data_IF_147292766937
#
_entry.id   IF_147292766937
#
_cell.length_a   1.000
_cell.length_b   1.000
_cell.length_c   1.000
_cell.angle_alpha   90.00
_cell.angle_beta   90.00
_cell.angle_gamma   90.00
#
_symmetry.space_group_name_H-M   'P 1'
#
loop_
_entity.id
_entity.type
_entity.pdbx_description
1 polymer ?
#
# COMPACT_ATOMS: atom_id res chain seq x y z
N UNK A 1 -30.13 17.54 32.77
CA UNK A 1 -28.90 17.15 32.68
C UNK A 1 -29.54 15.55 32.61
N UNK A 2 -29.18 15.19 31.02
CA UNK A 2 -29.42 13.48 30.68
C UNK A 2 -28.56 12.43 31.61
N UNK A 3 -28.70 11.98 32.65
CA UNK A 3 -27.29 10.85 33.37
C UNK A 3 -26.97 9.73 32.09
N UNK A 4 -25.89 9.78 32.08
CA UNK A 4 -25.02 8.60 31.18
C UNK A 4 -25.03 7.70 32.38
N UNK A 5 -25.70 6.48 32.16
CA UNK A 5 -25.17 5.15 33.25
C UNK A 5 -24.10 4.44 32.69
N UNK A 6 -23.51 3.72 33.72
CA UNK A 6 -22.40 2.97 33.58
C UNK A 6 -22.62 1.80 31.97
N UNK A 7 -23.65 1.38 31.91
CA UNK A 7 -24.08 0.21 31.08
C UNK A 7 -24.14 1.04 29.64
N UNK A 8 -24.42 2.47 29.60
CA UNK A 8 -24.24 3.04 28.19
C UNK A 8 -22.38 2.94 27.68
N UNK A 9 -21.98 3.32 29.12
CA UNK A 9 -20.57 3.65 29.42
C UNK A 9 -19.35 2.22 28.40
N UNK A 10 -20.13 1.31 29.03
CA UNK A 10 -19.63 0.15 28.61
C UNK A 10 -19.88 -0.06 27.05
N UNK A 11 -21.31 -0.35 26.30
CA UNK A 11 -21.23 -0.18 25.56
C UNK A 11 -21.13 0.66 24.31
N UNK A 12 -20.68 1.79 24.94
CA UNK A 12 -19.79 2.42 23.82
C UNK A 12 -18.46 2.44 23.80
N UNK A 13 -17.76 1.92 24.70
CA UNK A 13 -16.65 1.54 25.22
C UNK A 13 -16.65 0.16 23.63
N UNK A 14 -17.80 -0.93 23.59
CA UNK A 14 -17.37 -1.86 22.77
C UNK A 14 -17.50 -1.57 21.83
N UNK A 15 -18.65 -0.92 21.41
CA UNK A 15 -18.56 -0.15 19.88
C UNK A 15 -17.19 0.18 19.53
N UNK A 16 -16.29 1.78 20.01
CA UNK A 16 -15.19 1.70 19.87
C UNK A 16 -13.83 0.81 19.62
N UNK A 17 -14.62 -0.42 20.41
CA UNK A 17 -13.42 -1.74 19.93
C UNK A 17 -13.81 -2.29 19.01
N UNK A 18 -14.85 -2.48 18.07
CA UNK A 18 -15.01 -2.75 17.29
C UNK A 18 -14.60 -2.50 15.85
N UNK A 19 -14.17 -0.78 16.13
CA UNK A 19 -13.83 -0.16 14.84
C UNK A 19 -12.37 -0.32 14.93
N UNK A 20 -11.36 -0.41 15.84
CA UNK A 20 -9.94 -0.18 16.05
C UNK A 20 -9.06 -1.34 14.90
N UNK A 21 -9.89 -2.53 14.43
CA UNK A 21 -9.67 -3.01 13.23
C UNK A 21 -9.77 -2.88 11.94
N UNK A 22 -9.42 -1.59 11.68
CA UNK A 22 -8.87 -1.26 10.12
C UNK A 22 -7.34 -1.03 10.12
N UNK A 23 -6.73 -2.16 9.61
CA UNK A 23 -5.34 -2.05 9.23
C UNK A 23 -5.36 -1.69 7.65
N UNK A 24 -5.06 -0.77 7.73
CA UNK A 24 -4.88 -0.33 6.43
C UNK A 24 -3.77 -1.23 5.96
N UNK A 25 -3.65 -2.37 5.25
CA UNK A 25 -2.57 -3.14 4.87
C UNK A 25 -1.71 -2.03 3.95
N UNK A 26 -0.14 -2.16 4.45
CA UNK A 26 0.54 -1.12 3.35
C UNK A 26 0.78 -1.67 2.49
N UNK A 27 0.27 -1.11 1.64
CA UNK A 27 0.28 -1.01 -0.46
C UNK A 27 1.87 -1.64 -0.65
N UNK A 28 2.62 -1.96 -0.07
CA UNK A 28 3.78 -2.22 -0.58
C UNK A 28 4.27 -3.63 -1.39
N UNK A 29 5.04 -3.04 -2.21
CA UNK A 29 5.48 -4.27 -3.22
C UNK A 29 6.23 -5.40 -2.66
N UNK A 30 6.37 -6.84 -2.73
CA UNK A 30 6.77 -7.48 -2.50
C UNK A 30 8.67 -7.13 -2.76
N UNK A 31 9.62 -7.64 -1.95
CA UNK A 31 10.86 -7.37 -1.85
C UNK A 31 11.59 -7.62 -3.03
N UNK A 32 10.86 -9.26 -3.87
CA UNK A 32 11.82 -10.00 -4.55
C UNK A 32 11.41 -9.19 -6.02
N UNK A 33 9.65 -8.40 -6.10
CA UNK A 33 9.75 -7.06 -7.42
C UNK A 33 10.46 -6.40 -7.06
N UNK A 34 10.50 -5.78 -6.17
CA UNK A 34 11.45 -4.24 -5.75
C UNK A 34 12.74 -4.17 -7.00
N UNK A 35 13.71 -5.50 -6.12
CA UNK A 35 14.97 -5.87 -6.91
C UNK A 35 14.69 -6.28 -8.68
N UNK A 36 14.02 -6.89 -8.84
CA UNK A 36 13.71 -7.51 -9.95
C UNK A 36 13.60 -6.18 -11.20
N UNK A 37 12.61 -5.50 -10.29
CA UNK A 37 12.40 -4.17 -11.45
C UNK A 37 14.14 -3.13 -11.41
N UNK A 38 14.10 -3.23 -10.33
CA UNK A 38 16.16 -2.14 -10.10
C UNK A 38 16.80 -3.07 -10.67
N UNK A 39 17.15 -4.30 -11.11
CA UNK A 39 17.26 -4.99 -12.22
C UNK A 39 17.02 -4.85 -13.83
N UNK A 40 15.80 -4.75 -14.15
CA UNK A 40 15.02 -4.47 -15.24
C UNK A 40 15.24 -3.10 -15.57
N UNK A 41 15.47 -2.00 -14.48
CA UNK A 41 16.03 -0.54 -14.70
C UNK A 41 17.03 -0.37 -15.33
N UNK A 42 17.93 -0.64 -14.58
CA UNK A 42 19.74 -1.27 -14.85
C UNK A 42 20.10 -1.15 -15.76
N UNK A 43 19.21 -2.65 -16.23
CA UNK A 43 19.70 -3.05 -18.10
C UNK A 43 18.90 -2.34 -18.70
N UNK A 44 17.54 -1.52 -18.68
CA UNK A 44 17.17 -0.75 -19.95
C UNK A 44 17.74 0.69 -19.81
N UNK A 45 18.86 0.96 -18.63
CA UNK A 45 19.28 2.31 -18.71
C UNK A 45 18.45 3.18 -17.88
N UNK A 46 17.53 3.24 -17.54
CA UNK A 46 16.13 3.78 -16.74
C UNK A 46 16.87 3.80 -15.31
N UNK A 47 17.41 5.27 -14.97
CA UNK A 47 18.02 5.47 -13.59
C UNK A 47 16.96 5.65 -12.89
N UNK A 48 15.46 6.02 -13.07
CA UNK A 48 14.09 6.11 -12.52
C UNK A 48 14.07 5.10 -11.90
N UNK A 49 14.01 3.81 -12.27
CA UNK A 49 13.55 2.69 -11.43
C UNK A 49 14.89 2.23 -10.07
N UNK A 50 15.64 2.53 -10.17
CA UNK A 50 16.61 2.69 -9.31
C UNK A 50 16.15 3.23 -7.76
N UNK A 51 15.26 3.24 -7.50
CA UNK A 51 15.05 4.48 -6.39
C UNK A 51 14.31 3.44 -5.21
N UNK A 52 14.51 3.69 -3.80
CA UNK A 52 14.38 3.55 -2.62
C UNK A 52 12.74 3.44 -2.39
N UNK A 53 11.93 4.15 -3.40
CA UNK A 53 10.39 4.28 -3.57
C UNK A 53 9.86 3.11 -4.04
N UNK A 54 8.76 3.04 -3.20
CA UNK A 54 8.15 1.59 -3.40
C UNK A 54 7.28 1.86 -4.89
N UNK A 55 7.49 1.03 -5.71
CA UNK A 55 6.63 1.15 -6.64
C UNK A 55 5.12 1.36 -7.28
N UNK A 56 4.43 0.57 -6.30
CA UNK A 56 3.63 0.52 -5.60
C UNK A 56 2.73 1.88 -5.16
N UNK A 57 3.43 2.51 -4.47
CA UNK A 57 3.28 4.00 -3.31
C UNK A 57 2.75 4.96 -4.08
N UNK A 58 2.41 4.85 -5.94
CA UNK A 58 1.94 5.82 -6.54
C UNK A 58 3.06 7.26 -6.61
N UNK A 59 4.12 6.95 -6.36
CA UNK A 59 4.78 8.34 -5.91
C UNK A 59 6.01 8.37 -7.15
N UNK A 60 6.42 9.46 -7.10
CA UNK A 60 7.44 9.76 -8.00
C UNK A 60 8.82 8.58 -7.62
N UNK A 61 9.35 8.31 -8.45
CA UNK A 61 9.10 7.94 -9.83
C UNK A 61 7.92 7.34 -10.95
N UNK A 62 7.32 6.32 -10.25
CA UNK A 62 6.74 5.48 -10.69
C UNK A 62 5.26 5.89 -11.25
N UNK A 63 5.22 7.07 -10.75
CA UNK A 63 4.00 7.80 -11.21
C UNK A 63 3.61 9.39 -12.18
N UNK A 64 5.15 9.48 -12.43
CA UNK A 64 5.67 10.81 -12.85
C UNK A 64 5.20 11.14 -14.46
N UNK A 65 4.54 10.66 -15.31
CA UNK A 65 3.53 10.65 -16.47
C UNK A 65 3.21 9.37 -17.47
N UNK A 66 2.28 9.05 -17.60
CA UNK A 66 1.78 8.24 -18.10
C UNK A 66 2.23 7.58 -19.42
N UNK A 67 2.46 6.68 -19.52
CA UNK A 67 3.54 6.51 -20.81
C UNK A 67 4.76 6.60 -20.25
N UNK A 68 5.28 6.78 -19.18
CA UNK A 68 7.05 6.81 -19.20
C UNK A 68 6.96 6.18 -17.70
N UNK A 69 7.66 4.82 -17.27
CA UNK A 69 8.09 4.22 -16.06
C UNK A 69 6.73 4.25 -15.03
N UNK A 70 5.42 3.80 -15.81
CA UNK A 70 4.51 3.97 -15.10
C UNK A 70 4.22 2.35 -14.49
N UNK A 71 4.00 2.25 -13.41
CA UNK A 71 3.92 0.39 -12.90
C UNK A 71 2.25 0.39 -13.05
N UNK A 72 1.74 -0.31 -13.33
CA UNK A 72 0.33 -0.85 -12.75
C UNK A 72 0.48 -1.91 -11.26
N UNK A 73 -0.14 -1.75 -10.39
CA UNK A 73 0.07 -2.44 -9.36
C UNK A 73 -1.39 -3.20 -8.83
N UNK A 74 -1.86 -4.54 -8.30
CA UNK A 74 -3.01 -4.92 -7.85
C UNK A 74 -2.52 -5.71 -6.21
N UNK A 75 -3.28 -4.54 -5.47
CA UNK A 75 -3.11 -4.68 -3.75
C UNK A 75 -4.18 -4.98 -3.79
N UNK A 76 -5.56 -6.25 -4.19
CA UNK A 76 -6.60 -6.38 -3.78
C UNK A 76 -6.05 -7.72 -4.03
N UNK A 77 -5.26 -8.75 -3.69
CA UNK A 77 -5.23 -10.25 -3.35
C UNK A 77 -5.58 -10.86 -2.12
N UNK A 78 -6.54 -11.48 -2.31
CA UNK A 78 -7.41 -11.75 -1.14
C UNK A 78 -6.51 -12.54 0.50
N UNK A 79 -5.30 -13.37 -0.40
CA UNK A 79 -4.06 -14.36 0.68
C UNK A 79 -2.89 -13.52 0.38
N UNK A 80 -2.42 -12.27 -0.07
CA UNK A 80 -1.52 -11.65 0.10
C UNK A 80 -1.12 -10.16 0.55
N UNK A 81 0.01 -9.86 1.72
CA UNK A 81 -0.04 -8.65 1.91
C UNK A 81 0.48 -7.63 0.97
N UNK A 82 1.13 -8.53 0.40
CA UNK A 82 1.69 -7.24 -0.67
C UNK A 82 0.95 -7.23 -1.85
N UNK A 83 1.25 -5.43 -2.30
CA UNK A 83 1.26 -5.36 -3.97
C UNK A 83 1.94 -6.04 -5.23
N UNK A 84 1.21 -6.05 -5.92
CA UNK A 84 2.01 -7.05 -7.33
C UNK A 84 1.61 -6.38 -8.52
N UNK A 85 3.40 -6.14 -9.13
CA UNK A 85 3.32 -5.12 -10.41
C UNK A 85 2.63 -6.51 -11.82
N UNK A 86 1.39 -5.44 -11.97
CA UNK A 86 0.72 -6.28 -13.29
C UNK A 86 0.99 -5.82 -14.79
N UNK A 87 1.75 -4.85 -14.29
CA UNK A 87 1.76 -4.31 -15.80
C UNK A 87 3.18 -3.00 -15.75
N UNK A 88 3.59 -2.71 -16.97
CA UNK A 88 4.54 -1.61 -16.99
C UNK A 88 4.76 -0.15 -18.01
#
# INVERSE_FOLDING_TARGET
>A
MKNITPSQLLFLSLLLLCFTSLAFGQDTTHPDEVEALKEIGKTLGNKNWDTDIDPCSNQPPWNVTPGENSVSCNCSIPTDTFCHVVSM
#
